data_IF_847568692311
#
_entry.id   IF_847568692311
#
_cell.length_a   1.000
_cell.length_b   1.000
_cell.length_c   1.000
_cell.angle_alpha   90.00
_cell.angle_beta   90.00
_cell.angle_gamma   90.00
#
_symmetry.space_group_name_H-M   'P 1'
#
loop_
_entity.id
_entity.type
_entity.pdbx_description
1 polymer ?
#
# COMPACT_ATOMS: atom_id res chain seq x y z
N UNK A 1 24.09 29.46 -5.79
CA UNK A 1 23.71 28.66 -7.20
C UNK A 1 22.25 29.58 -7.92
N UNK A 2 22.36 30.01 -8.83
CA UNK A 2 21.05 30.31 -9.51
C UNK A 2 20.08 29.22 -9.68
N UNK A 3 18.87 29.23 -9.25
CA UNK A 3 18.01 28.28 -9.50
C UNK A 3 17.84 27.48 -11.25
N UNK A 4 18.30 27.49 -12.15
CA UNK A 4 18.15 27.18 -13.41
C UNK A 4 19.54 26.60 -13.92
N UNK A 5 20.79 26.65 -13.09
CA UNK A 5 21.93 26.09 -13.55
C UNK A 5 21.85 24.93 -12.75
N UNK A 6 21.23 24.69 -10.98
CA UNK A 6 21.26 23.32 -10.42
C UNK A 6 19.84 22.49 -11.34
N UNK A 7 18.96 22.94 -11.40
CA UNK A 7 18.32 22.19 -12.80
C UNK A 7 18.90 21.74 -13.77
N UNK A 8 19.49 22.44 -14.30
CA UNK A 8 20.34 22.20 -15.82
C UNK A 8 21.08 20.97 -15.33
N UNK A 9 21.52 21.33 -14.29
CA UNK A 9 22.84 20.18 -13.89
C UNK A 9 22.49 18.72 -13.44
N UNK A 10 20.67 18.61 -12.77
CA UNK A 10 20.05 17.61 -12.38
C UNK A 10 19.35 17.03 -13.44
N UNK A 11 18.74 17.94 -14.36
CA UNK A 11 18.24 17.12 -15.67
C UNK A 11 19.19 16.76 -17.05
N UNK A 12 19.99 17.16 -17.43
CA UNK A 12 20.62 17.10 -18.49
C UNK A 12 21.81 16.09 -17.79
N UNK A 13 22.70 16.29 -16.47
CA UNK A 13 23.77 15.42 -16.20
C UNK A 13 23.21 14.06 -15.37
N UNK A 14 23.11 14.77 -14.29
CA UNK A 14 22.63 13.87 -13.44
C UNK A 14 21.33 12.78 -13.54
N UNK A 15 20.33 13.50 -14.17
CA UNK A 15 18.93 11.97 -14.71
C UNK A 15 19.56 11.18 -15.54
N UNK A 16 20.52 11.97 -16.78
CA UNK A 16 20.73 10.79 -17.79
C UNK A 16 21.66 9.66 -17.46
N UNK A 17 22.52 10.25 -16.44
CA UNK A 17 23.36 9.22 -15.42
C UNK A 17 23.27 8.44 -14.57
N UNK A 18 22.11 8.78 -13.91
CA UNK A 18 21.26 7.57 -12.93
C UNK A 18 20.77 6.99 -13.57
N UNK A 19 19.68 7.43 -14.87
CA UNK A 19 18.90 6.70 -15.83
C UNK A 19 19.72 5.21 -16.68
N UNK A 20 20.73 5.86 -16.91
CA UNK A 20 21.72 4.71 -17.57
C UNK A 20 22.12 3.71 -16.83
N UNK A 21 22.75 4.20 -15.27
CA UNK A 21 22.96 3.13 -14.78
C UNK A 21 21.66 2.60 -14.07
N UNK A 22 21.15 2.68 -13.67
CA UNK A 22 19.43 1.97 -13.65
C UNK A 22 19.88 1.03 -14.08
N UNK A 23 19.79 1.09 -15.69
CA UNK A 23 19.17 0.36 -16.81
C UNK A 23 20.70 -1.13 -17.04
N UNK A 24 21.60 -0.04 -16.56
CA UNK A 24 22.62 -1.46 -17.06
C UNK A 24 22.74 -2.05 -15.47
N UNK A 25 22.06 -1.74 -14.07
CA UNK A 25 22.32 -2.16 -12.89
C UNK A 25 21.26 -3.44 -13.39
N UNK A 26 20.15 -2.97 -13.53
CA UNK A 26 19.02 -4.41 -14.23
C UNK A 26 19.34 -5.25 -15.21
N UNK A 27 19.90 -4.57 -16.23
CA UNK A 27 20.32 -5.27 -17.77
C UNK A 27 18.98 -6.67 -18.32
N UNK A 28 19.48 -7.35 -18.48
CA UNK A 28 18.12 -8.32 -18.96
C UNK A 28 17.66 -9.06 -18.40
N UNK A 29 17.61 -8.62 -16.72
CA UNK A 29 17.05 -9.33 -15.51
C UNK A 29 15.48 -8.57 -15.49
N UNK A 30 14.71 -10.05 -14.98
CA UNK A 30 12.99 -9.70 -14.61
C UNK A 30 13.28 -8.67 -13.60
N UNK A 31 11.98 -7.57 -14.13
CA UNK A 31 12.02 -6.56 -13.36
C UNK A 31 9.91 -6.52 -12.68
N UNK A 32 9.56 -5.93 -12.02
CA UNK A 32 7.70 -5.51 -11.55
C UNK A 32 7.67 -3.95 -11.51
N UNK A 33 6.48 -3.54 -12.01
CA UNK A 33 6.26 -1.88 -11.47
C UNK A 33 5.00 -2.03 -10.88
N UNK A 34 5.07 -1.11 -9.73
CA UNK A 34 4.19 -0.51 -9.31
C UNK A 34 3.73 1.07 -9.69
N UNK A 35 2.21 0.96 -10.17
CA UNK A 35 1.21 1.42 -10.75
C UNK A 35 0.85 2.33 -9.81
N UNK A 36 0.94 3.76 -9.75
CA UNK A 36 -0.45 4.58 -8.96
C UNK A 36 -0.65 5.62 -9.61
N UNK A 37 -1.95 6.05 -9.93
CA UNK A 37 -2.99 7.43 -10.45
C UNK A 37 -3.19 8.23 -9.35
N UNK A 38 -2.61 9.26 -9.58
CA UNK A 38 -3.29 10.34 -8.49
C UNK A 38 -3.40 11.90 -9.45
N UNK A 39 -4.30 12.81 -8.67
CA UNK A 39 -4.52 13.71 -9.28
C UNK A 39 -4.14 15.46 -8.13
N UNK A 40 -3.72 16.03 -9.19
CA UNK A 40 -3.10 17.21 -8.32
C UNK A 40 -3.83 18.34 -8.36
N UNK A 41 -3.97 19.44 -7.42
CA UNK A 41 -4.59 20.63 -7.11
C UNK A 41 -5.50 20.93 -8.18
N UNK A 42 -4.11 21.18 -9.34
CA UNK A 42 -4.47 21.85 -10.66
C UNK A 42 -5.63 20.97 -11.45
N UNK A 43 -5.64 19.81 -11.32
CA UNK A 43 -6.95 18.57 -11.81
C UNK A 43 -5.87 17.82 -12.83
N UNK A 44 -4.65 18.23 -12.70
CA UNK A 44 -3.58 17.29 -13.81
C UNK A 44 -3.52 15.95 -12.90
N UNK A 45 -3.51 14.83 -13.75
CA UNK A 45 -3.56 13.79 -13.36
C UNK A 45 -1.58 12.74 -13.73
N UNK A 46 -1.72 12.23 -12.62
CA UNK A 46 -0.04 11.75 -13.13
C UNK A 46 -0.45 10.33 -12.87
N UNK A 47 0.59 9.58 -13.49
CA UNK A 47 0.79 8.02 -13.60
C UNK A 47 2.20 8.03 -12.85
N UNK A 48 2.17 7.63 -11.25
CA UNK A 48 3.75 7.55 -10.92
C UNK A 48 4.38 6.20 -11.17
N UNK A 49 5.29 5.69 -11.63
CA UNK A 49 5.91 4.42 -11.82
C UNK A 49 7.29 4.38 -10.79
N UNK A 50 6.88 2.92 -10.26
CA UNK A 50 8.29 2.72 -9.32
C UNK A 50 8.25 1.42 -9.97
N UNK A 51 10.31 0.88 -9.75
CA UNK A 51 10.49 0.11 -10.41
C UNK A 51 11.35 -1.25 -9.51
N UNK A 52 10.65 -2.78 -9.09
CA UNK A 52 10.89 -3.86 -8.49
C UNK A 52 12.29 -4.56 -9.31
N UNK A 53 13.41 -4.59 -8.73
CA UNK A 53 14.31 -5.11 -9.94
C UNK A 53 15.21 -6.31 -8.43
N UNK A 54 16.55 -6.90 -8.84
CA UNK A 54 17.56 -7.56 -8.70
C UNK A 54 18.65 -6.63 -9.18
N UNK A 55 19.45 -5.65 -8.29
CA UNK A 55 20.34 -5.11 -8.20
C UNK A 55 21.50 -6.37 -7.72
N UNK A 56 22.71 -6.37 -9.14
CA UNK A 56 23.56 -7.13 -8.89
C UNK A 56 24.81 -6.45 -8.11
N UNK A 57 24.72 -5.19 -8.39
CA UNK A 57 25.99 -3.85 -7.63
C UNK A 57 25.81 -4.08 -5.85
N UNK A 58 24.44 -4.42 -5.65
CA UNK A 58 24.05 -4.21 -4.31
C UNK A 58 23.46 -5.50 -3.78
N UNK A 59 23.34 -6.16 -4.48
CA UNK A 59 23.30 -8.07 -4.35
C UNK A 59 21.92 -7.97 -3.67
N UNK A 60 20.92 -7.12 -3.89
CA UNK A 60 19.33 -7.36 -3.25
C UNK A 60 18.56 -6.63 -4.17
N UNK A 61 17.50 -7.62 -3.76
CA UNK A 61 16.33 -6.42 -4.10
C UNK A 61 15.84 -5.21 -4.08
N UNK A 62 16.10 -4.00 -4.85
CA UNK A 62 15.53 -2.64 -4.48
C UNK A 62 14.10 -2.55 -5.41
N UNK A 63 13.42 -1.69 -4.73
CA UNK A 63 12.37 -0.35 -5.10
C UNK A 63 12.95 0.73 -5.17
N UNK A 64 12.77 1.16 -5.97
CA UNK A 64 12.98 2.66 -6.62
C UNK A 64 11.99 3.30 -7.41
N UNK A 65 11.69 4.45 -7.35
CA UNK A 65 10.83 5.29 -8.13
C UNK A 65 11.58 5.91 -9.29
N UNK A 66 10.79 5.40 -11.05
CA UNK A 66 11.32 4.90 -12.16
C UNK A 66 10.69 6.31 -13.08
N UNK A 67 9.33 6.78 -12.92
CA UNK A 67 9.10 8.13 -13.50
C UNK A 67 7.30 8.79 -12.83
N UNK A 68 7.49 10.27 -13.09
CA UNK A 68 6.23 11.17 -12.70
C UNK A 68 5.42 11.21 -14.51
N UNK A 69 4.13 10.75 -14.77
CA UNK A 69 3.80 10.66 -16.35
C UNK A 69 3.12 11.66 -15.83
N UNK A 70 2.57 12.74 -16.64
CA UNK A 70 1.56 13.77 -16.51
C UNK A 70 0.75 13.32 -17.62
N UNK A 71 -0.38 13.23 -17.61
CA UNK A 71 -1.35 12.48 -18.26
C UNK A 71 -2.65 13.39 -18.35
N UNK A 72 -3.07 13.76 -19.32
CA UNK A 72 -4.37 14.15 -19.79
C UNK A 72 -5.75 13.70 -19.23
N UNK A 73 -5.45 12.48 -19.71
CA UNK A 73 -7.13 11.13 -19.71
C UNK A 73 -6.48 9.81 -18.96
N UNK A 74 -7.06 9.67 -17.62
CA UNK A 74 -6.64 8.07 -17.68
C UNK A 74 -7.64 6.83 -17.88
N UNK A 75 -7.16 6.59 -19.49
CA UNK A 75 -7.74 5.55 -19.71
C UNK A 75 -6.78 3.99 -20.09
N UNK A 76 -7.09 3.38 -19.94
CA UNK A 76 -6.21 2.30 -19.90
C UNK A 76 -5.46 2.20 -21.49
N UNK A 77 -5.30 2.51 -22.43
CA UNK A 77 -4.92 2.91 -23.19
C UNK A 77 -4.04 4.05 -22.86
N UNK A 78 -4.39 5.03 -22.25
CA UNK A 78 -2.94 5.88 -22.39
C UNK A 78 -1.98 5.51 -21.29
N UNK A 79 -2.46 4.94 -19.98
CA UNK A 79 -1.94 4.42 -18.85
C UNK A 79 -0.87 3.63 -19.64
N UNK A 80 -1.41 2.40 -20.34
CA UNK A 80 -0.26 1.36 -20.93
C UNK A 80 0.57 2.20 -21.85
N UNK A 81 0.54 3.36 -23.17
CA UNK A 81 1.35 3.86 -23.49
C UNK A 81 1.99 4.50 -22.88
N UNK A 82 1.95 5.57 -21.84
CA UNK A 82 2.99 5.48 -21.12
C UNK A 82 3.91 4.71 -20.09
N UNK A 83 3.12 3.74 -19.94
CA UNK A 83 3.92 2.36 -19.40
C UNK A 83 4.99 2.39 -20.45
N UNK A 84 4.68 2.04 -21.64
CA UNK A 84 5.45 1.41 -22.50
C UNK A 84 6.25 2.51 -23.28
N UNK A 85 6.25 3.64 -23.33
CA UNK A 85 6.83 5.07 -23.09
C UNK A 85 8.57 5.05 -22.54
N UNK A 86 7.69 4.57 -21.38
CA UNK A 86 8.81 4.44 -20.04
C UNK A 86 9.79 3.93 -20.12
N UNK A 87 9.42 2.33 -20.47
CA UNK A 87 10.47 1.26 -20.46
C UNK A 87 11.10 1.43 -21.80
N UNK A 88 10.69 2.32 -22.85
CA UNK A 88 11.79 2.39 -24.33
C UNK A 88 12.74 3.37 -23.75
N UNK A 89 12.23 4.64 -22.86
CA UNK A 89 13.05 5.31 -22.58
C UNK A 89 14.10 4.91 -21.54
N UNK A 90 14.07 3.78 -20.97
CA UNK A 90 14.98 2.92 -20.20
C UNK A 90 15.15 2.10 -20.25
N UNK A 91 15.30 1.99 -21.84
CA UNK A 91 15.79 0.69 -22.71
C UNK A 91 15.44 -0.57 -21.98
N UNK A 92 14.07 -1.26 -21.13
CA UNK A 92 13.85 -1.75 -20.41
C UNK A 92 12.51 -3.15 -21.46
N UNK A 93 12.95 -4.32 -21.57
CA UNK A 93 12.14 -4.68 -22.23
C UNK A 93 10.92 -5.18 -21.97
N UNK A 94 9.55 -5.27 -22.85
CA UNK A 94 8.13 -5.54 -21.42
C UNK A 94 8.17 -6.96 -21.51
N UNK A 95 8.71 -8.02 -22.31
CA UNK A 95 8.69 -9.45 -21.83
C UNK A 95 9.47 -9.60 -20.65
N UNK A 96 10.26 -9.10 -19.92
CA UNK A 96 11.12 -9.06 -18.79
C UNK A 96 10.59 -8.43 -17.83
N UNK A 97 9.05 -8.25 -17.99
CA UNK A 97 8.05 -7.55 -16.67
C UNK A 97 7.59 -8.85 -16.06
N UNK A 98 7.57 -8.92 -15.17
CA UNK A 98 7.10 -10.19 -14.06
C UNK A 98 6.09 -9.70 -14.00
N UNK A 99 5.47 -8.50 -13.02
CA UNK A 99 4.40 -8.39 -11.88
C UNK A 99 4.03 -6.71 -12.16
N UNK A 100 2.95 -6.13 -11.86
CA UNK A 100 2.27 -5.15 -11.98
C UNK A 100 1.52 -4.71 -10.73
N UNK A 101 1.62 -3.72 -9.73
CA UNK A 101 1.53 -3.94 -8.24
C UNK A 101 0.28 -2.60 -8.82
N UNK A 102 -0.66 -2.40 -8.84
CA UNK A 102 -1.60 -1.79 -8.72
C UNK A 102 -2.82 -1.09 -7.85
N UNK A 103 -3.61 -0.17 -8.03
CA UNK A 103 -4.82 -0.48 -7.33
C UNK A 103 -6.34 -1.33 -7.79
N UNK A 104 -7.31 -1.40 -7.08
CA UNK A 104 -8.89 -2.23 -7.60
C UNK A 104 -8.91 -1.55 -8.62
N UNK A 105 -8.99 -0.25 -9.57
CA UNK A 105 -9.72 0.30 -10.12
C UNK A 105 -10.05 -0.27 -11.32
N UNK A 106 -11.70 -0.17 -12.10
CA UNK A 106 -11.83 -1.26 -13.17
C UNK A 106 -10.90 -0.63 -14.31
N UNK A 107 -10.07 0.76 -14.69
CA UNK A 107 -9.14 0.99 -15.03
C UNK A 107 -7.86 0.18 -15.28
N UNK A 108 -7.58 -0.38 -14.49
CA UNK A 108 -6.41 -1.03 -14.24
C UNK A 108 -6.40 -2.03 -14.48
N UNK A 109 -7.71 -3.23 -13.59
CA UNK A 109 -7.76 -4.60 -13.72
C UNK A 109 -9.20 -5.06 -14.42
N UNK A 110 -9.61 -4.27 -15.35
CA UNK A 110 -10.66 -4.87 -16.20
C UNK A 110 -10.35 -5.80 -16.73
N UNK A 111 -11.46 -6.63 -16.74
CA UNK A 111 -11.20 -8.48 -17.19
C UNK A 111 -11.33 -8.06 -19.29
N UNK A 112 -11.71 -7.51 -19.51
CA UNK A 112 -12.00 -6.72 -21.10
C UNK A 112 -10.73 -5.70 -21.56
N UNK A 113 -10.90 -4.76 -20.92
CA UNK A 113 -9.91 -3.71 -21.39
C UNK A 113 -8.76 -2.90 -20.02
N UNK A 114 -8.97 -3.87 -19.03
CA UNK A 114 -7.59 -3.19 -18.34
C UNK A 114 -6.18 -2.95 -18.41
N UNK A 115 -5.49 -2.31 -17.82
CA UNK A 115 -4.06 -2.07 -18.45
C UNK A 115 -3.50 -3.35 -18.23
N UNK A 116 -3.71 -3.82 -16.92
CA UNK A 116 -3.06 -5.60 -16.61
C UNK A 116 -3.35 -6.49 -18.13
N UNK A 117 -4.79 -6.57 -18.36
CA UNK A 117 -5.16 -7.53 -19.80
C UNK A 117 -4.11 -6.86 -20.98
N UNK A 118 -4.17 -5.50 -21.22
CA UNK A 118 -3.24 -4.99 -22.41
C UNK A 118 -2.22 -5.45 -22.27
N UNK A 119 -1.38 -5.24 -20.90
CA UNK A 119 0.11 -5.15 -20.93
C UNK A 119 0.37 -6.93 -20.91
N UNK A 120 -0.34 -8.07 -19.95
CA UNK A 120 -0.01 -9.17 -20.74
C UNK A 120 -0.38 -10.20 -21.59
N UNK A 121 -1.15 -9.32 -22.72
CA UNK A 121 -1.12 -8.95 -24.27
C UNK A 121 0.03 -9.79 -24.67
N UNK A 122 1.22 -8.72 -24.14
CA UNK A 122 2.54 -8.83 -24.75
C UNK A 122 3.73 -9.49 -24.05
N UNK A 123 3.29 -9.24 -22.61
CA UNK A 123 4.25 -10.11 -21.45
C UNK A 123 3.23 -11.19 -20.62
N UNK A 124 3.15 -12.93 -21.56
CA UNK A 124 2.56 -13.55 -21.12
C UNK A 124 2.57 -13.90 -19.59
N UNK A 125 3.81 -13.74 -18.91
CA UNK A 125 4.01 -14.34 -17.44
C UNK A 125 3.80 -12.63 -16.84
N UNK A 126 3.05 -12.14 -17.37
CA UNK A 126 2.69 -10.81 -16.34
C UNK A 126 2.07 -11.59 -15.10
N UNK A 127 1.86 -11.17 -13.74
CA UNK A 127 1.39 -11.09 -12.66
C UNK A 127 0.47 -9.56 -12.09
N UNK A 128 -0.55 -9.90 -12.12
CA UNK A 128 -1.30 -8.61 -11.51
C UNK A 128 -1.42 -8.78 -10.18
N UNK A 129 -0.67 -7.78 -9.36
CA UNK A 129 -0.36 -7.77 -7.85
C UNK A 129 -2.01 -6.86 -7.35
N UNK A 130 -2.72 -7.11 -6.98
CA UNK A 130 -3.66 -6.26 -6.50
C UNK A 130 -3.57 -5.45 -5.25
N UNK A 131 -3.67 -4.34 -4.67
CA UNK A 131 -3.59 -3.36 -3.87
C UNK A 131 -4.53 -3.64 -2.64
N UNK A 132 -3.77 -4.92 -1.68
CA UNK A 132 -4.42 -5.30 -0.58
C UNK A 132 -5.54 -4.31 0.92
N UNK A 133 -4.89 -2.83 0.35
CA UNK A 133 -5.29 -1.63 1.36
C UNK A 133 -6.80 -1.95 0.94
N UNK A 134 -7.01 -1.53 -0.73
CA UNK A 134 -8.06 -1.07 -1.33
C UNK A 134 -8.78 -2.50 -1.47
N UNK A 135 -8.62 -3.54 -1.67
CA UNK A 135 -9.54 -4.44 -1.52
C UNK A 135 -9.90 -4.69 -0.10
N UNK A 136 -9.47 -4.77 0.81
CA UNK A 136 -9.91 -4.55 1.89
C UNK A 136 -11.29 -3.11 2.49
N UNK A 137 -10.52 -2.05 1.70
CA UNK A 137 -11.52 -0.95 1.86
C UNK A 137 -12.96 -0.78 1.44
N UNK A 138 -12.53 -1.55 -0.28
CA UNK A 138 -13.77 -2.19 -0.69
C UNK A 138 -14.71 -3.02 -0.09
N UNK A 139 -14.18 -3.95 0.63
CA UNK A 139 -14.67 -5.46 1.24
C UNK A 139 -15.57 -4.01 2.49
N UNK A 140 -14.69 -3.54 3.42
CA UNK A 140 -15.24 -2.83 4.90
C UNK A 140 -16.48 -1.81 4.13
N UNK A 141 -16.22 -1.03 3.34
CA UNK A 141 -17.01 0.06 2.49
C UNK A 141 -18.26 -0.67 2.03
N UNK A 142 -18.37 -1.94 1.51
CA UNK A 142 -19.57 -3.00 1.33
C UNK A 142 -20.35 -3.56 2.56
N UNK A 143 -19.62 -3.87 3.16
CA UNK A 143 -20.35 -4.28 4.76
C UNK A 143 -20.89 -3.34 5.40
N UNK A 144 -20.43 -1.96 5.15
CA UNK A 144 -20.59 -1.07 6.90
C UNK A 144 -21.76 -0.26 5.73
N UNK A 145 -21.89 -0.05 4.33
CA UNK A 145 -23.25 0.05 3.85
C UNK A 145 -24.25 -0.40 3.89
N UNK A 146 -23.90 -1.49 4.18
CA UNK A 146 -25.74 -2.57 5.13
C UNK A 146 -25.59 -2.74 5.94
N UNK A 147 -24.27 -2.93 6.90
CA UNK A 147 -24.79 -3.16 8.43
C UNK A 147 -24.46 -1.78 8.78
N UNK A 148 -24.20 -0.61 8.91
CA UNK A 148 -24.49 0.19 9.59
C UNK A 148 -25.48 1.26 9.17
N UNK A 149 -26.65 1.75 9.86
CA UNK A 149 -27.10 3.41 9.89
C UNK A 149 -26.89 4.17 9.52
N UNK A 150 -27.63 4.21 8.08
CA UNK A 150 -27.07 5.78 7.17
C UNK A 150 -27.01 7.08 8.50
N UNK A 151 -27.97 7.31 9.78
CA UNK A 151 -27.52 7.82 10.78
C UNK A 151 -26.34 8.17 11.52
N UNK A 152 -25.44 7.25 11.35
CA UNK A 152 -24.29 7.61 11.80
C UNK A 152 -23.22 7.77 10.99
N UNK A 153 -23.26 7.74 9.68
CA UNK A 153 -22.33 8.33 8.18
C UNK A 153 -22.58 10.23 8.53
N UNK A 154 -23.82 9.97 8.87
CA UNK A 154 -24.51 11.82 8.72
C UNK A 154 -23.74 12.61 9.95
N UNK A 155 -23.91 11.62 11.36
CA UNK A 155 -23.26 12.39 12.71
C UNK A 155 -22.09 13.09 12.46
N UNK A 156 -21.04 11.33 12.26
CA UNK A 156 -19.72 11.76 11.76
C UNK A 156 -19.26 12.94 10.64
N UNK A 157 -19.84 13.12 9.91
CA UNK A 157 -19.51 14.32 8.51
C UNK A 157 -19.79 15.18 9.36
N UNK A 158 -21.52 15.19 9.80
CA UNK A 158 -21.47 16.76 10.14
C UNK A 158 -21.15 17.04 11.35
N UNK A 159 -20.72 16.35 12.70
CA UNK A 159 -19.93 16.93 13.93
C UNK A 159 -18.75 17.04 12.71
N UNK A 160 -18.31 16.74 12.17
CA UNK A 160 -16.75 17.45 11.55
C UNK A 160 -17.29 18.51 10.70
N UNK A 161 -17.78 18.90 10.21
CA UNK A 161 -18.25 20.07 9.46
C UNK A 161 -18.83 21.48 10.08
N UNK A 162 -19.02 21.13 11.23
CA UNK A 162 -19.30 21.70 12.51
C UNK A 162 -18.23 22.63 12.95
N UNK A 163 -17.19 22.06 13.10
CA UNK A 163 -15.67 22.37 13.65
C UNK A 163 -15.09 23.32 12.47
N UNK A 164 -15.12 22.61 11.32
CA UNK A 164 -14.16 22.71 10.07
C UNK A 164 -14.34 23.90 9.50
N UNK A 165 -15.78 24.46 9.53
CA UNK A 165 -16.47 25.49 8.81
C UNK A 165 -16.41 26.81 10.12
N UNK A 166 -16.28 26.78 10.88
CA UNK A 166 -15.84 28.01 12.35
C UNK A 166 -14.60 28.11 13.02
N UNK A 167 -13.93 28.20 13.30
CA UNK A 167 -12.88 28.36 14.50
C UNK A 167 -13.33 29.29 15.69
N UNK A 168 -13.93 29.61 15.70
CA UNK A 168 -14.41 29.97 16.94
C UNK A 168 -15.40 28.83 17.39
N UNK A 169 -16.04 28.14 17.04
CA UNK A 169 -16.58 26.91 17.78
C UNK A 169 -15.82 25.50 18.02
N UNK A 170 -14.96 25.51 17.51
CA UNK A 170 -13.45 25.00 17.96
C UNK A 170 -12.91 25.55 18.81
N UNK A 171 -12.71 27.24 19.12
CA UNK A 171 -12.24 27.46 20.44
C UNK A 171 -13.63 27.37 21.65
N UNK A 172 -14.89 27.41 21.27
CA UNK A 172 -15.99 27.37 21.98
C UNK A 172 -15.99 26.36 22.77
N UNK A 173 -15.89 25.04 21.94
CA UNK A 173 -15.32 23.51 22.39
C UNK A 173 -14.07 23.62 23.29
N UNK A 174 -13.19 23.44 22.86
CA UNK A 174 -12.05 23.84 23.78
C UNK A 174 -12.39 24.25 25.18
N UNK A 175 -12.86 25.37 25.25
CA UNK A 175 -13.20 26.30 27.01
C UNK A 175 -13.66 25.33 27.30
N UNK A 176 -15.03 24.96 26.83
CA UNK A 176 -16.14 23.40 27.85
C UNK A 176 -15.72 22.38 27.87
N UNK A 177 -14.69 21.58 26.74
CA UNK A 177 -13.77 20.51 27.34
C UNK A 177 -12.92 20.46 28.66
N UNK A 178 -12.32 21.49 28.53
CA UNK A 178 -10.93 22.05 29.90
C UNK A 178 -12.13 22.28 31.39
N UNK A 179 -13.57 22.78 31.12
CA UNK A 179 -14.25 22.96 31.99
C UNK A 179 -14.34 21.28 32.47
N UNK A 180 -15.10 20.67 31.67
CA UNK A 180 -15.49 19.14 32.07
C UNK A 180 -14.49 18.66 32.65
N UNK A 181 -13.44 18.45 32.13
CA UNK A 181 -12.30 17.62 32.01
C UNK A 181 -10.78 18.10 32.83
N UNK A 182 -11.06 19.14 33.88
CA UNK A 182 -9.64 19.68 34.50
C UNK A 182 -8.94 20.39 34.09
N UNK A 183 -8.86 21.38 33.05
CA UNK A 183 -8.29 21.79 32.20
C UNK A 183 -7.31 20.84 31.04
N UNK A 184 -8.42 19.81 30.31
CA UNK A 184 -7.35 19.38 29.49
C UNK A 184 -7.93 19.45 28.31
N UNK A 185 -6.90 19.06 27.38
CA UNK A 185 -7.51 19.63 25.52
C UNK A 185 -8.39 18.43 24.72
N UNK A 186 -9.40 19.32 24.47
CA UNK A 186 -10.14 18.21 23.45
C UNK A 186 -9.20 17.16 22.09
N UNK A 187 -9.50 15.88 21.62
CA UNK A 187 -8.67 15.49 20.70
C UNK A 187 -9.78 16.32 19.12
N UNK A 188 -8.88 16.69 18.36
CA UNK A 188 -9.20 17.20 17.14
C UNK A 188 -10.34 16.36 16.25
N UNK A 189 -11.77 16.75 16.12
CA UNK A 189 -12.35 16.16 15.68
C UNK A 189 -11.84 15.89 13.82
N UNK A 190 -12.01 14.58 13.45
CA UNK A 190 -11.09 14.37 12.31
C UNK A 190 -11.82 14.30 11.13
N UNK A 191 -11.97 14.46 9.41
CA UNK A 191 -12.83 14.11 8.80
C UNK A 191 -12.53 12.33 8.23
N UNK A 192 -13.90 12.16 8.25
CA UNK A 192 -13.71 10.83 7.95
C UNK A 192 -14.07 10.85 6.21
N UNK A 193 -12.56 10.02 5.98
CA UNK A 193 -12.16 10.13 4.44
C UNK A 193 -12.30 8.86 3.60
N UNK A 194 -13.25 8.96 2.66
CA UNK A 194 -13.88 7.88 1.90
C UNK A 194 -12.79 6.54 1.13
N UNK A 195 -10.71 7.67 1.12
CA UNK A 195 -10.54 6.80 0.73
C UNK A 195 -9.46 6.14 1.73
N UNK A 196 -9.26 6.45 2.66
CA UNK A 196 -8.17 6.31 4.10
C UNK A 196 -9.13 5.77 5.31
N UNK A 197 -9.43 4.52 5.00
CA UNK A 197 -10.19 3.94 6.07
C UNK A 197 -9.60 4.06 7.59
N UNK A 198 -8.59 4.58 7.73
CA UNK A 198 -8.33 4.14 8.95
C UNK A 198 -8.84 6.08 9.93
N UNK A 199 -8.86 6.59 8.91
CA UNK A 199 -9.56 7.77 9.11
C UNK A 199 -10.93 8.11 9.90
N UNK A 200 -11.54 6.43 9.27
CA UNK A 200 -13.04 6.58 9.64
C UNK A 200 -12.93 5.97 11.30
N UNK A 201 -11.85 4.82 11.59
CA UNK A 201 -11.74 4.47 13.04
C UNK A 201 -11.50 5.70 13.68
N UNK A 202 -10.07 6.18 13.30
CA UNK A 202 -10.00 7.72 14.12
C UNK A 202 -10.95 8.82 14.48
N UNK A 203 -12.12 8.96 13.49
CA UNK A 203 -13.00 9.61 13.45
C UNK A 203 -14.00 9.37 14.25
N UNK A 204 -14.30 8.45 14.74
CA UNK A 204 -15.11 7.63 15.25
C UNK A 204 -15.01 7.32 16.93
N UNK A 205 -13.71 6.92 17.15
CA UNK A 205 -13.14 6.93 18.13
C UNK A 205 -12.86 8.49 18.65
N UNK A 206 -12.71 9.35 18.40
CA UNK A 206 -12.35 10.89 18.77
C UNK A 206 -14.10 11.45 19.35
N UNK A 207 -15.07 10.38 18.27
CA UNK A 207 -16.37 11.34 18.65
C UNK A 207 -16.94 10.62 20.30
N UNK A 208 -16.94 8.98 20.07
CA UNK A 208 -17.23 8.31 21.27
C UNK A 208 -16.20 8.78 22.35
N UNK A 209 -15.07 8.88 22.50
CA UNK A 209 -14.38 9.23 23.39
C UNK A 209 -14.93 10.88 24.28
N UNK A 210 -15.09 11.97 23.47
CA UNK A 210 -15.61 13.28 23.62
C UNK A 210 -17.45 12.94 23.98
N UNK A 211 -18.12 11.94 23.76
CA UNK A 211 -19.56 12.20 23.39
C UNK A 211 -20.12 13.36 24.40
N UNK A 212 -19.67 12.79 25.45
CA UNK A 212 -20.25 13.57 26.54
C UNK A 212 -20.43 15.15 26.82
N UNK A 213 -18.81 15.52 26.27
CA UNK A 213 -18.75 17.03 25.65
C UNK A 213 -19.16 17.45 24.62
N UNK A 214 -19.11 16.93 23.67
CA UNK A 214 -20.35 17.17 22.41
C UNK A 214 -21.25 17.72 22.53
N UNK A 215 -21.98 16.27 23.43
CA UNK A 215 -23.45 16.69 23.53
C UNK A 215 -23.60 18.05 24.08
N UNK A 216 -23.10 18.55 25.42
CA UNK A 216 -23.08 19.50 26.26
C UNK A 216 -22.79 20.79 25.19
N UNK A 217 -22.11 20.40 24.40
CA UNK A 217 -21.26 21.44 23.39
C UNK A 217 -22.54 21.54 22.40
N UNK A 218 -23.41 21.08 21.93
CA UNK A 218 -24.67 20.81 20.86
C UNK A 218 -25.82 21.69 21.91
N UNK A 219 -25.87 21.51 22.98
CA UNK A 219 -27.11 22.09 23.89
C UNK A 219 -27.20 23.34 23.95
N UNK A 220 -25.54 23.65 24.27
CA UNK A 220 -25.10 25.46 24.15
C UNK A 220 -25.69 25.63 22.87
N UNK A 221 -24.72 25.43 22.13
CA UNK A 221 -24.94 25.98 20.37
C UNK A 221 -26.13 25.84 20.09
N UNK A 222 -27.35 24.58 20.36
CA UNK A 222 -28.77 25.17 19.96
C UNK A 222 -29.02 26.21 20.52
N UNK A 223 -29.14 26.33 21.60
CA UNK A 223 -29.82 27.68 22.58
C UNK A 223 -29.32 29.27 22.25
N UNK A 224 -27.99 29.14 21.75
CA UNK A 224 -27.24 30.43 21.77
C UNK A 224 -27.16 30.68 20.16
N UNK A 225 -26.51 29.54 19.43
CA UNK A 225 -26.53 30.21 18.22
C UNK A 225 -27.77 29.97 17.05
N UNK A 226 -29.19 29.46 17.84
CA UNK A 226 -30.38 29.35 16.99
C UNK A 226 -30.44 28.76 15.43
N UNK A 227 -29.21 28.01 15.18
CA UNK A 227 -29.12 27.24 13.85
C UNK A 227 -29.77 25.62 13.83
N UNK A 228 -30.44 25.28 12.62
CA UNK A 228 -30.86 24.15 12.58
C UNK A 228 -29.75 22.74 12.94
N UNK A 229 -28.89 23.09 12.27
CA UNK A 229 -27.55 22.30 12.39
C UNK A 229 -27.42 21.80 13.85
N UNK A 230 -26.93 22.48 15.16
CA UNK A 230 -27.20 22.03 16.23
C UNK A 230 -28.24 21.35 16.88
N UNK A 231 -29.57 21.64 16.85
CA UNK A 231 -30.42 20.92 16.90
C UNK A 231 -30.47 19.49 16.62
N UNK A 232 -30.34 19.48 15.16
CA UNK A 232 -29.98 18.57 14.72
C UNK A 232 -28.81 17.16 15.45
N UNK A 233 -28.19 18.31 15.45
CA UNK A 233 -26.40 17.07 16.20
C UNK A 233 -27.09 17.16 17.51
N UNK A 234 -27.91 18.02 18.46
CA UNK A 234 -27.95 17.50 19.72
C UNK A 234 -28.86 16.68 20.16
N UNK A 235 -30.20 15.91 19.17
CA UNK A 235 -31.40 15.28 18.65
C UNK A 235 -29.97 14.13 18.59
N UNK A 236 -29.41 14.37 17.77
CA UNK A 236 -28.55 12.77 17.51
C UNK A 236 -27.44 12.32 18.54
N UNK A 237 -26.89 13.47 19.80
CA UNK A 237 -26.24 13.16 20.58
C UNK A 237 -26.96 12.40 22.04
N UNK A 238 -28.17 12.99 22.19
CA UNK A 238 -29.18 12.58 22.74
C UNK A 238 -29.91 11.11 22.74
N UNK A 239 -30.11 10.86 21.53
CA UNK A 239 -30.94 9.70 21.16
C UNK A 239 -29.88 8.38 21.70
N UNK A 240 -30.20 7.87 23.12
CA UNK A 240 -29.38 6.58 23.31
C UNK A 240 -29.22 5.72 22.02
N UNK A 241 -30.00 5.33 21.30
CA UNK A 241 -29.50 4.30 20.27
C UNK A 241 -28.39 4.85 19.73
N UNK A 242 -27.89 6.09 19.65
CA UNK A 242 -26.18 6.50 18.82
C UNK A 242 -25.82 6.21 19.99
N UNK A 243 -25.91 5.60 21.25
CA UNK A 243 -25.45 6.00 22.31
C UNK A 243 -24.76 4.57 22.49
N UNK A 244 -25.89 3.39 22.59
CA UNK A 244 -25.65 2.06 22.58
C UNK A 244 -24.73 1.72 21.29
N UNK A 245 -24.62 2.67 20.19
CA UNK A 245 -23.74 2.21 19.03
C UNK A 245 -22.10 2.13 19.56
N UNK A 246 -21.80 3.01 20.89
CA UNK A 246 -20.58 2.58 21.33
C UNK A 246 -20.38 1.25 21.45
N UNK A 247 -21.57 0.15 21.66
CA UNK A 247 -21.12 -1.39 22.24
C UNK A 247 -21.06 -1.81 20.71
N UNK A 248 -21.38 -1.35 19.54
CA UNK A 248 -21.17 -1.91 18.16
C UNK A 248 -20.04 -0.86 17.33
N UNK A 249 -19.37 0.27 17.66
CA UNK A 249 -18.76 0.67 17.49
C UNK A 249 -17.18 0.92 18.42
N UNK A 250 -17.35 0.66 19.13
CA UNK A 250 -16.14 -0.06 20.22
C UNK A 250 -15.41 -1.36 20.13
N UNK A 251 -13.97 -1.48 18.93
CA UNK A 251 -13.43 -2.18 18.31
C UNK A 251 -12.98 -3.12 19.27
N UNK A 252 -13.95 -4.28 20.31
CA UNK A 252 -13.46 -5.31 21.01
C UNK A 252 -14.22 -6.54 20.64
N UNK A 253 -14.18 -7.51 19.89
CA UNK A 253 -13.66 -7.49 19.08
C UNK A 253 -14.58 -7.88 17.16
N UNK A 254 -14.36 -6.45 17.10
CA UNK A 254 -14.46 -6.70 15.19
C UNK A 254 -13.40 -7.52 14.26
N UNK A 255 -14.16 -7.62 13.00
CA UNK A 255 -13.36 -8.44 12.10
C UNK A 255 -11.80 -7.69 12.07
N UNK A 256 -11.47 -6.67 12.54
CA UNK A 256 -9.95 -6.39 12.18
C UNK A 256 -9.03 -7.24 13.66
N UNK A 257 -9.55 -7.18 14.57
CA UNK A 257 -8.80 -8.01 15.85
C UNK A 257 -9.28 -9.87 15.36
N UNK A 258 -9.98 -10.38 14.83
CA UNK A 258 -10.08 -11.30 14.17
C UNK A 258 -9.35 -11.66 13.49
N UNK A 259 -9.05 -10.83 12.52
CA UNK A 259 -8.10 -10.80 11.50
C UNK A 259 -6.33 -10.53 11.85
N UNK A 260 -6.25 -9.49 13.12
CA UNK A 260 -5.11 -9.53 13.75
C UNK A 260 -4.99 -10.77 14.19
N UNK A 261 -5.68 -11.45 15.10
CA UNK A 261 -5.45 -12.34 16.06
C UNK A 261 -5.24 -13.88 15.03
N UNK A 262 -6.15 -13.99 14.01
CA UNK A 262 -6.15 -14.88 12.97
C UNK A 262 -4.47 -15.12 12.39
N UNK A 263 -4.22 -13.81 12.08
CA UNK A 263 -2.78 -13.41 11.35
C UNK A 263 -1.97 -13.78 12.63
N UNK A 264 -1.94 -12.88 13.49
CA UNK A 264 -1.19 -13.36 14.59
C UNK A 264 -1.14 -14.80 15.22
N UNK A 265 -2.01 -15.38 15.43
CA UNK A 265 -1.83 -16.72 15.75
C UNK A 265 -1.37 -17.68 14.59
N UNK A 266 -1.66 -16.82 13.32
CA UNK A 266 -0.73 -17.88 12.52
C UNK A 266 0.54 -17.59 12.15
N UNK A 267 1.11 -16.10 12.56
CA UNK A 267 2.84 -16.14 13.08
C UNK A 267 2.99 -16.61 14.14
N UNK A 268 2.14 -17.26 15.42
CA UNK A 268 2.28 -17.89 16.39
C UNK A 268 2.32 -19.42 15.91
N UNK A 269 1.71 -20.19 15.45
CA UNK A 269 1.34 -21.33 14.81
C UNK A 269 2.83 -21.54 14.05
N UNK A 270 3.27 -20.27 13.80
CA UNK A 270 4.89 -20.20 12.96
C UNK A 270 6.14 -20.50 13.59
N UNK A 271 5.55 -19.92 15.03
CA UNK A 271 6.42 -20.11 15.87
C UNK A 271 7.01 -21.92 16.56
N UNK A 272 5.80 -22.26 17.06
CA UNK A 272 6.01 -23.30 17.56
C UNK A 272 5.78 -24.61 16.06
N UNK A 273 7.21 -25.20 16.07
CA UNK A 273 7.36 -26.60 14.57
C UNK A 273 7.23 -26.28 13.27
N UNK A 274 8.29 -25.49 12.87
CA UNK A 274 9.27 -26.07 11.88
C UNK A 274 10.03 -26.90 12.21
N UNK A 275 8.85 -28.28 12.32
CA UNK A 275 10.03 -29.63 12.63
C UNK A 275 9.97 -29.45 11.11
N UNK A 276 10.99 -30.06 10.27
CA UNK A 276 11.58 -30.19 9.21
C UNK A 276 11.67 -31.64 9.11
N UNK A 277 9.71 -31.56 8.66
CA UNK A 277 9.55 -32.93 8.05
C UNK A 277 10.20 -33.28 6.64
N UNK A 278 11.09 -33.65 6.24
CA UNK A 278 11.44 -34.40 5.09
C UNK A 278 9.76 -34.59 3.98
N UNK A 279 10.36 -33.41 3.36
CA UNK A 279 9.83 -33.58 1.59
C UNK A 279 9.62 -32.49 1.29
N UNK A 280 10.46 -31.12 0.55
CA UNK A 280 10.46 -30.22 0.70
C UNK A 280 9.09 -30.15 -0.99
N UNK A 281 8.03 -29.40 -0.30
CA UNK A 281 6.61 -29.57 -1.25
C UNK A 281 6.97 -28.99 -2.72
N UNK A 282 6.63 -29.66 -3.23
CA UNK A 282 6.99 -29.79 -4.31
C UNK A 282 6.45 -28.39 -5.72
N UNK A 283 7.35 -27.95 -6.05
CA UNK A 283 7.42 -26.33 -7.16
C UNK A 283 6.22 -26.46 -7.46
N UNK A 284 5.82 -27.57 -8.00
CA UNK A 284 5.14 -28.20 -9.47
C UNK A 284 4.08 -27.22 -9.71
N UNK A 285 2.80 -26.85 -8.92
CA UNK A 285 1.99 -26.02 -8.46
C UNK A 285 2.45 -24.96 -8.61
N UNK A 286 3.24 -24.42 -8.31
CA UNK A 286 3.53 -23.11 -8.62
C UNK A 286 4.11 -22.70 -9.66
N UNK A 287 5.50 -23.60 -10.18
CA UNK A 287 5.69 -23.43 -11.46
C UNK A 287 4.46 -23.64 -12.86
N UNK A 288 3.87 -24.36 -12.82
CA UNK A 288 2.74 -24.75 -13.56
C UNK A 288 2.11 -23.00 -13.62
N UNK A 289 1.57 -23.03 -12.19
CA UNK A 289 0.76 -21.50 -12.43
C UNK A 289 1.56 -20.01 -12.88
N UNK A 290 2.80 -20.23 -12.85
CA UNK A 290 3.64 -19.20 -13.71
C UNK A 290 3.87 -20.16 -15.23
N UNK A 291 3.16 -20.45 -15.69
CA UNK A 291 3.56 -21.02 -16.87
C UNK A 291 4.72 -21.12 -17.30
N UNK A 292 5.56 -22.10 -16.39
CA UNK A 292 7.03 -21.92 -16.68
C UNK A 292 6.93 -23.39 -17.68
N UNK A 293 7.87 -23.54 -18.84
CA UNK A 293 7.84 -24.74 -19.65
C UNK A 293 8.48 -26.02 -18.66
N UNK A 294 7.22 -27.42 -19.48
CA UNK A 294 7.56 -28.69 -18.76
C UNK A 294 9.27 -28.96 -18.61
N UNK A 295 10.22 -28.56 -20.06
CA UNK A 295 11.73 -28.86 -19.80
C UNK A 295 11.87 -28.05 -18.70
N UNK A 296 11.92 -26.77 -18.05
CA UNK A 296 12.91 -25.86 -17.21
C UNK A 296 12.04 -26.45 -15.85
N UNK A 297 10.76 -26.53 -15.32
CA UNK A 297 10.25 -27.53 -14.56
C UNK A 297 10.99 -28.84 -13.81
N UNK A 298 11.16 -29.52 -15.09
CA UNK A 298 12.32 -30.76 -14.78
C UNK A 298 13.71 -30.65 -14.06
N UNK A 299 14.07 -29.20 -14.79
CA UNK A 299 15.62 -29.15 -14.50
C UNK A 299 15.29 -28.30 -12.86
N UNK A 300 14.51 -27.26 -12.65
CA UNK A 300 14.24 -26.65 -11.49
C UNK A 300 13.96 -27.58 -10.39
N UNK A 301 12.94 -28.88 -10.45
CA UNK A 301 13.12 -29.61 -9.47
C UNK A 301 14.10 -30.22 -9.12
N UNK A 302 15.30 -30.90 -10.45
CA UNK A 302 16.51 -31.59 -10.01
C UNK A 302 17.08 -30.71 -9.05
N UNK A 303 17.24 -29.45 -9.39
CA UNK A 303 18.54 -28.45 -8.61
C UNK A 303 17.36 -27.85 -7.05
N UNK A 304 16.12 -27.76 -7.44
CA UNK A 304 15.50 -28.00 -5.34
C UNK A 304 16.11 -29.04 -4.47
N UNK A 305 15.95 -30.51 -5.62
CA UNK A 305 15.99 -31.69 -4.51
C UNK A 305 17.75 -31.97 -4.24
N UNK A 306 18.70 -30.77 -5.04
CA UNK A 306 20.22 -30.73 -4.80
C UNK A 306 20.71 -29.50 -4.27
N UNK A 307 19.78 -28.62 -3.41
CA UNK A 307 19.98 -27.38 -3.16
C UNK A 307 20.73 -27.61 -1.18
N UNK A 308 19.98 -28.83 -0.73
CA UNK A 308 20.71 -28.84 0.33
C UNK A 308 21.92 -29.90 0.71
N UNK A 309 22.28 -30.03 -0.31
CA UNK A 309 23.80 -30.72 -0.74
C UNK A 309 24.97 -30.01 -0.09
N UNK A 310 24.42 -28.49 -0.19
CA UNK A 310 25.62 -27.58 0.18
C UNK A 310 25.05 -27.10 1.10
N UNK A 311 26.60 -26.03 2.16
CA UNK A 311 26.22 -25.35 3.15
C UNK A 311 26.26 -23.79 2.37
N UNK A 312 24.98 -23.41 3.06
CA UNK A 312 24.64 -21.61 2.56
C UNK A 312 25.16 -21.03 3.50
N UNK A 313 25.44 -19.43 3.46
CA UNK A 313 26.21 -18.82 4.36
C UNK A 313 24.77 -17.90 5.00
N UNK A 314 23.92 -17.47 3.91
CA UNK A 314 22.85 -16.24 4.26
C UNK A 314 21.43 -17.54 4.27
N UNK A 315 21.74 -17.72 5.51
CA UNK A 315 19.74 -18.88 5.62
C UNK A 315 19.25 -17.77 6.40
N UNK A 316 19.10 -17.00 6.90
CA UNK A 316 18.47 -16.22 7.86
C UNK A 316 17.27 -15.26 6.98
N UNK A 317 17.57 -14.72 5.69
CA UNK A 317 16.88 -14.04 5.09
C UNK A 317 16.92 -14.56 3.38
N UNK A 318 15.57 -14.94 2.90
CA UNK A 318 14.92 -15.50 1.87
C UNK A 318 15.69 -14.75 0.90
N UNK A 319 15.45 -13.43 0.84
CA UNK A 319 16.44 -12.26 -0.23
C UNK A 319 17.90 -12.48 -0.26
N UNK A 320 18.31 -12.35 0.79
CA UNK A 320 19.94 -13.24 0.73
C UNK A 320 20.48 -14.36 0.41
N UNK A 321 19.74 -15.21 0.57
CA UNK A 321 19.74 -16.94 0.64
C UNK A 321 19.91 -16.85 -0.69
N UNK A 322 18.65 -16.40 -1.77
CA UNK A 322 18.82 -16.62 -2.86
C UNK A 322 19.48 -15.28 -4.09
N UNK A 323 19.90 -14.56 -3.62
CA UNK A 323 21.10 -13.78 -4.18
C UNK A 323 22.74 -14.29 -4.36
N UNK A 324 22.78 -15.48 -2.86
CA UNK A 324 23.88 -15.83 -2.77
C UNK A 324 23.85 -17.37 -3.85
N UNK A 325 22.52 -17.78 -4.00
CA UNK A 325 22.50 -19.34 -4.81
C UNK A 325 22.54 -18.62 -6.24
N UNK A 326 22.00 -17.35 -6.45
CA UNK A 326 22.09 -16.92 -7.90
C UNK A 326 23.62 -16.39 -8.46
N UNK A 327 24.23 -16.18 -7.16
CA UNK A 327 25.53 -15.80 -7.49
C UNK A 327 26.90 -17.03 -7.40
N UNK A 328 26.30 -18.09 -6.68
CA UNK A 328 26.80 -19.25 -6.62
C UNK A 328 27.70 -19.57 -8.16
N UNK A 329 28.76 -20.13 -8.25
CA UNK A 329 29.55 -20.62 -8.89
C UNK A 329 30.92 -21.62 -8.23
N UNK A 330 30.63 -23.25 -8.98
CA UNK A 330 31.50 -23.95 -8.55
C UNK A 330 32.65 -23.75 -8.92
N UNK A 331 33.48 -24.86 -8.75
CA UNK A 331 35.07 -25.01 -9.38
C UNK A 331 34.91 -24.63 -11.06
N UNK A 332 34.32 -24.92 -11.65
CA UNK A 332 34.18 -24.84 -12.91
C UNK A 332 33.91 -23.50 -13.78
N UNK A 333 33.37 -22.45 -12.59
CA UNK A 333 32.24 -21.71 -12.59
C UNK A 333 31.36 -21.40 -13.55
N UNK A 334 30.71 -22.58 -13.05
CA UNK A 334 29.10 -22.84 -13.55
C UNK A 334 28.10 -22.85 -12.48
N UNK A 335 26.87 -22.10 -12.59
CA UNK A 335 25.89 -22.54 -11.48
C UNK A 335 25.00 -23.20 -12.03
N UNK A 336 25.57 -24.22 -10.79
CA UNK A 336 24.61 -25.73 -10.71
C UNK A 336 22.88 -25.40 -10.27
N UNK A 337 22.49 -24.05 -9.73
CA UNK A 337 21.10 -23.81 -9.97
C UNK A 337 20.66 -22.86 -10.61
N UNK A 338 21.51 -22.28 -11.84
CA UNK A 338 20.91 -21.33 -12.33
C UNK A 338 19.19 -21.18 -12.89
N UNK A 339 18.77 -22.42 -13.03
CA UNK A 339 17.35 -22.05 -13.29
C UNK A 339 16.63 -21.96 -12.16
N UNK A 340 16.49 -22.78 -11.02
CA UNK A 340 15.78 -22.57 -9.76
C UNK A 340 16.17 -21.47 -9.40
N UNK A 341 17.16 -20.83 -8.95
CA UNK A 341 17.82 -19.14 -8.90
C UNK A 341 17.09 -18.17 -9.50
N UNK A 342 17.13 -18.26 -11.23
CA UNK A 342 16.63 -17.39 -11.70
C UNK A 342 15.57 -17.34 -11.82
N UNK A 343 14.55 -18.58 -10.94
CA UNK A 343 12.90 -18.61 -10.95
C UNK A 343 12.86 -17.92 -9.70
N UNK A 344 13.30 -18.30 -8.97
CA UNK A 344 13.21 -17.76 -7.06
C UNK A 344 13.39 -16.15 -7.28
N UNK A 345 14.65 -15.84 -8.46
CA UNK A 345 14.68 -14.17 -8.26
C UNK A 345 13.91 -13.07 -9.20
N UNK A 346 13.08 -14.43 -10.08
CA UNK A 346 11.57 -13.88 -10.90
C UNK A 346 10.24 -13.31 -10.50
N UNK A 347 10.62 -14.17 -8.74
CA UNK A 347 9.38 -14.42 -7.71
C UNK A 347 9.76 -13.29 -7.09
N UNK A 348 10.89 -13.17 -6.33
CA UNK A 348 11.22 -11.97 -5.34
C UNK A 348 11.36 -10.50 -6.09
N UNK A 349 10.96 -10.11 -7.28
CA UNK A 349 10.95 -9.11 -7.75
C UNK A 349 9.53 -8.45 -7.94
N UNK A 350 8.47 -9.75 -7.57
CA UNK A 350 6.46 -9.48 -7.43
C UNK A 350 6.34 -8.69 -6.25
N UNK A 351 5.41 -7.43 -7.01
CA UNK A 351 5.01 -6.42 -6.02
C UNK A 351 4.43 -7.56 -4.57
N UNK A 352 4.70 -6.57 -3.64
CA UNK A 352 4.27 -7.30 -2.40
C UNK A 352 3.21 -5.92 -1.49
N UNK A 353 1.93 -6.37 -1.54
CA UNK A 353 1.19 -5.32 -0.93
C UNK A 353 1.31 -5.42 0.72
N UNK A 354 2.63 -4.88 1.14
CA UNK A 354 2.67 -5.63 3.16
C UNK A 354 1.68 -4.11 3.87
N UNK A 355 1.83 -4.68 5.04
CA UNK A 355 1.05 -3.31 5.90
C UNK A 355 2.48 -2.65 6.47
N UNK A 356 1.97 -1.26 6.33
CA UNK A 356 3.22 -0.27 6.68
C UNK A 356 3.45 -0.91 8.10
N UNK A 357 5.11 -0.50 8.13
CA UNK A 357 6.19 -0.47 9.41
C UNK A 357 6.17 0.72 9.79
N UNK A 358 5.74 1.31 10.24
CA UNK A 358 5.61 2.49 11.18
C UNK A 358 6.92 3.11 11.65
N UNK A 359 7.95 3.35 11.02
CA UNK A 359 8.96 3.93 11.91
C UNK A 359 8.76 5.27 12.53
N UNK A 360 8.61 4.84 13.91
CA UNK A 360 7.89 6.06 14.82
C UNK A 360 9.60 7.09 15.04
N UNK A 361 9.89 7.22 13.98
CA UNK A 361 10.41 8.58 14.96
C UNK A 361 10.02 9.40 15.83
N UNK A 362 10.47 9.15 16.70
CA UNK A 362 10.16 10.44 18.23
C UNK A 362 11.20 10.77 17.98
N UNK A 363 11.03 12.37 17.25
CA UNK A 363 11.30 13.94 17.56
C UNK A 363 11.64 14.64 16.00
N UNK A 364 10.24 15.34 16.21
CA UNK A 364 11.11 16.50 15.49
C UNK A 364 9.56 16.84 15.18
N UNK A 365 9.13 18.20 15.88
CA UNK A 365 7.59 19.05 15.68
C UNK A 365 7.69 19.83 15.05
N UNK A 366 7.67 18.97 13.45
CA UNK A 366 7.53 19.66 11.86
C UNK A 366 6.49 18.57 11.81
N UNK A 367 4.95 19.08 11.89
CA UNK A 367 4.34 17.61 10.83
C UNK A 367 4.24 18.92 9.28
N UNK A 368 4.90 18.83 8.13
CA UNK A 368 4.77 18.47 6.85
C UNK A 368 4.82 17.09 6.37
N UNK A 369 3.89 16.96 5.92
CA UNK A 369 3.76 15.31 5.83
C UNK A 369 4.41 15.40 4.23
N UNK A 370 5.59 14.31 4.48
CA UNK A 370 6.10 14.17 3.38
C UNK A 370 5.89 12.42 3.60
N UNK A 371 4.80 12.16 3.01
CA UNK A 371 4.29 11.01 2.43
C UNK A 371 4.43 10.83 0.82
N UNK A 372 5.75 10.69 0.56
CA UNK A 372 5.82 10.65 -0.94
C UNK A 372 6.34 8.95 -1.07
N UNK A 373 5.42 8.22 -1.91
CA UNK A 373 5.86 7.06 -2.79
C UNK A 373 6.60 6.09 -2.22
N UNK A 374 5.98 5.22 -1.16
CA UNK A 374 6.19 3.73 -1.78
C UNK A 374 4.74 3.01 -0.60
N UNK A 375 4.24 2.05 -1.36
CA UNK A 375 2.79 1.27 -0.82
C UNK A 375 1.66 1.59 -1.30
N UNK A 376 1.65 0.49 -2.09
CA UNK A 376 0.31 0.61 -2.68
C UNK A 376 -0.83 0.57 -1.44
#
# INVERSE_FOLDING_TARGET
MRRSKCASVIKNVLGPHFKADLAQDIGDSYYSLIIDESTDISVTKFLAISIIYHSVTKSRIMTTFLNLCTMGVCTADGIVAAVKSTLMEYCLKLERMRGVGTDNASVMTGINNGVHRKLKAEAPHLVLIRCVCHSLQLATSAATAEALPRILEYLIRETYNWFARFPARQMAYKKLYGLMNDGDEPLKIVQACRTRWLSLEIAVSRIVDQWTELKAHFEIARRTEKCYAAEVLYGMYENQINLGLEDHLNPKPYLGYLFETYVDNMKAQKTDEFSVADEAEPLIPLLEAMAVPPETIEKIQNQWGKITLLDWKQISSTQSFWCEVHSYKDACGENLFAELAGFAMSMLVLPTSGPVEMVSDDNSGDEDLDVFFVDL
#
